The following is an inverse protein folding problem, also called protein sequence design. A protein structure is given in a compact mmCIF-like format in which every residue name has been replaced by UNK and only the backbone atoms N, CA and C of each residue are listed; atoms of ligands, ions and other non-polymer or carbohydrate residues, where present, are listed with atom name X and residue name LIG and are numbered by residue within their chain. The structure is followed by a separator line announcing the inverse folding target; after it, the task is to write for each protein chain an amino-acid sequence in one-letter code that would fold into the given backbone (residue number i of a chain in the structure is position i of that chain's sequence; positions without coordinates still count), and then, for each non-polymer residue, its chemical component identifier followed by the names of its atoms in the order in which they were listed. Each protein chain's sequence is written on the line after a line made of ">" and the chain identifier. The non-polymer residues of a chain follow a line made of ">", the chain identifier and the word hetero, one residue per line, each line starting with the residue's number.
data_IF_967600523671
#
_entry.id   IF_967600523671
#
_cell.length_a   1.000
_cell.length_b   1.000
_cell.length_c   1.000
_cell.angle_alpha   90.00
_cell.angle_beta   90.00
_cell.angle_gamma   90.00
#
_symmetry.space_group_name_H-M   'P 1'
#
loop_
_entity.id
_entity.type
_entity.pdbx_description
1 polymer ?
#
# COMPACT_ATOMS: atom_id res chain seq x y z
N UNK A 1 6.87 -1.23 -10.63
CA UNK A 1 6.41 -2.12 -9.99
C UNK A 1 5.53 -3.10 -10.65
N UNK A 2 5.48 -4.52 -11.29
CA UNK A 2 4.88 -5.43 -11.86
C UNK A 2 3.58 -5.97 -11.66
N UNK A 3 2.65 -6.06 -11.94
CA UNK A 3 1.15 -6.93 -11.85
C UNK A 3 1.52 -8.64 -12.00
N UNK A 4 0.65 -9.52 -11.74
CA UNK A 4 0.51 -11.15 -11.91
C UNK A 4 -0.66 -10.47 -13.43
N UNK A 5 -0.88 -11.41 -13.85
CA UNK A 5 -1.59 -11.26 -15.16
C UNK A 5 -3.49 -11.05 -14.90
N UNK A 6 -3.16 -12.12 -13.28
CA UNK A 6 -4.52 -12.12 -13.37
C UNK A 6 -4.93 -10.65 -12.02
N UNK A 7 -3.72 -9.82 -12.27
CA UNK A 7 -3.66 -8.45 -11.28
C UNK A 7 -3.87 -9.08 -9.51
N UNK A 8 -3.78 -10.14 -8.77
CA UNK A 8 -3.80 -10.11 -7.79
C UNK A 8 -2.47 -9.63 -7.03
N UNK A 9 -1.33 -10.16 -7.78
CA UNK A 9 -0.19 -9.87 -6.87
C UNK A 9 0.70 -8.79 -7.23
N UNK A 10 1.04 -7.97 -6.79
CA UNK A 10 2.46 -7.20 -7.25
C UNK A 10 3.74 -7.57 -6.97
N UNK A 11 4.34 -7.58 -8.00
CA UNK A 11 5.68 -7.63 -7.97
C UNK A 11 6.63 -5.92 -7.72
N UNK A 12 6.67 -5.85 -6.23
CA UNK A 12 7.83 -4.57 -6.52
C UNK A 12 9.17 -4.58 -5.89
N UNK A 13 9.94 -4.13 -7.23
CA UNK A 13 11.48 -4.12 -6.90
C UNK A 13 11.76 -2.87 -5.64
N UNK A 14 12.65 -3.62 -4.83
CA UNK A 14 13.13 -2.71 -3.78
C UNK A 14 14.64 -2.60 -3.51
N UNK A 15 15.33 -1.86 -2.09
CA UNK A 15 16.53 -1.66 -2.17
C UNK A 15 16.51 -2.72 -1.48
N UNK A 16 17.87 -3.30 -2.05
CA UNK A 16 18.56 -4.50 -0.71
C UNK A 16 18.02 -3.89 0.73
N UNK A 17 18.15 -2.35 1.32
CA UNK A 17 17.98 -2.49 2.97
C UNK A 17 16.75 -2.72 2.93
N UNK A 18 15.77 -2.26 2.19
CA UNK A 18 14.40 -2.83 2.51
C UNK A 18 13.99 -3.90 2.36
N UNK A 19 14.55 -5.17 1.38
CA UNK A 19 14.89 -6.48 1.77
C UNK A 19 14.70 -6.85 2.99
N UNK A 20 16.20 -6.67 3.50
CA UNK A 20 16.95 -7.07 4.46
C UNK A 20 16.18 -6.81 6.22
N UNK A 21 15.16 -5.32 5.99
CA UNK A 21 14.46 -5.34 6.80
C UNK A 21 13.17 -5.92 7.12
N UNK A 22 12.71 -6.40 5.64
CA UNK A 22 11.56 -7.47 6.01
C UNK A 22 11.82 -9.07 6.99
N UNK A 23 12.98 -9.59 6.29
CA UNK A 23 14.14 -10.31 6.67
C UNK A 23 14.51 -10.31 8.02
N UNK A 24 14.85 -9.42 8.67
CA UNK A 24 15.45 -8.46 9.70
C UNK A 24 13.96 -9.21 10.63
N UNK A 25 12.43 -8.47 10.60
CA UNK A 25 11.92 -8.22 11.32
C UNK A 25 10.62 -9.25 10.98
N UNK A 26 10.93 -10.57 10.47
CA UNK A 26 10.22 -11.65 9.42
C UNK A 26 9.51 -11.80 10.89
N UNK A 27 9.97 -12.51 11.64
CA UNK A 27 9.40 -13.10 13.51
C UNK A 27 8.01 -12.16 13.36
N UNK A 28 8.59 -10.97 13.66
CA UNK A 28 7.37 -9.85 14.90
C UNK A 28 6.52 -9.72 13.44
N UNK A 29 6.41 -9.66 12.36
CA UNK A 29 5.13 -9.72 11.29
C UNK A 29 4.39 -10.63 11.25
N UNK A 30 5.48 -12.08 11.43
CA UNK A 30 4.14 -13.15 11.56
C UNK A 30 3.54 -13.22 12.49
N UNK A 31 4.52 -13.19 13.79
CA UNK A 31 3.56 -12.74 15.00
C UNK A 31 1.96 -11.94 14.78
N UNK A 32 2.46 -10.56 14.46
CA UNK A 32 1.30 -9.51 14.06
C UNK A 32 0.60 -10.33 13.30
N UNK A 33 1.18 -11.33 11.94
CA UNK A 33 -0.51 -11.19 11.13
C UNK A 33 -1.04 -12.42 11.81
N UNK A 34 -0.44 -12.99 12.71
CA UNK A 34 -0.88 -14.29 13.69
C UNK A 34 -2.37 -13.76 14.84
N UNK A 35 -2.01 -12.83 15.31
CA UNK A 35 -2.54 -12.11 16.58
C UNK A 35 -3.31 -10.85 15.99
N UNK A 36 -2.87 -10.45 14.68
CA UNK A 36 -4.15 -9.39 14.02
C UNK A 36 -4.54 -9.70 12.46
N UNK A 37 -5.76 -10.45 12.77
CA UNK A 37 -6.40 -11.27 11.51
C UNK A 37 -6.79 -10.07 10.51
N UNK A 38 -7.10 -8.99 11.15
CA UNK A 38 -7.74 -7.86 10.54
C UNK A 38 -6.99 -6.56 10.01
N UNK A 39 -5.32 -6.92 10.87
CA UNK A 39 -4.40 -6.36 10.17
C UNK A 39 -4.24 -5.73 8.72
N UNK A 40 -3.83 -4.17 8.41
CA UNK A 40 -4.34 -3.35 7.77
C UNK A 40 -2.58 -3.13 6.87
N UNK A 41 -1.77 -3.97 7.60
CA UNK A 41 -0.22 -4.10 6.80
C UNK A 41 -0.40 -4.71 5.63
N UNK A 42 0.20 -4.63 4.54
CA UNK A 42 0.10 -5.37 3.11
C UNK A 42 1.09 -6.96 4.09
N UNK A 43 0.01 -7.42 3.17
CA UNK A 43 0.88 -8.84 3.02
C UNK A 43 1.37 -9.17 1.74
N UNK A 44 2.96 -9.52 2.36
CA UNK A 44 4.36 -10.01 1.65
C UNK A 44 4.46 -11.11 2.27
N UNK A 45 4.24 -12.04 0.78
CA UNK A 45 3.88 -13.64 0.28
C UNK A 45 5.76 -14.44 0.28
N UNK A 46 6.70 -13.31 -0.15
CA UNK A 46 8.00 -13.69 -0.44
C UNK A 46 8.61 -12.34 -0.73
N UNK A 47 10.14 -12.17 -0.65
CA UNK A 47 11.33 -11.73 -0.07
C UNK A 47 12.36 -12.59 -1.79
N UNK A 48 12.63 -12.00 -2.76
CA UNK A 48 13.38 -12.33 -4.06
C UNK A 48 14.56 -11.86 -4.21
N UNK A 49 15.46 -12.43 -5.16
CA UNK A 49 17.03 -11.54 -5.44
C UNK A 49 16.89 -12.42 -6.81
N UNK A 50 16.79 -11.60 -7.72
CA UNK A 50 17.31 -11.79 -9.40
C UNK A 50 18.24 -11.66 -9.37
N UNK A 51 19.56 -12.87 -9.95
CA UNK A 51 20.84 -12.48 -10.68
C UNK A 51 21.19 -12.53 -12.00
N UNK A 52 21.50 -11.79 -12.74
CA UNK A 52 21.37 -12.08 -14.30
C UNK A 52 22.87 -11.89 -14.41
N UNK A 53 23.42 -12.23 -14.51
CA UNK A 53 25.27 -12.53 -14.64
C UNK A 53 25.83 -10.93 -14.81
N UNK A 54 25.51 -10.08 -15.29
CA UNK A 54 26.12 -9.55 -16.27
C UNK A 54 25.61 -7.45 -15.01
N UNK A 55 24.34 -7.85 -14.65
CA UNK A 55 23.91 -6.81 -13.91
C UNK A 55 23.22 -6.99 -12.74
N UNK A 56 23.52 -6.01 -11.89
CA UNK A 56 23.32 -5.89 -10.23
C UNK A 56 22.08 -6.83 -9.71
N UNK A 57 21.91 -7.21 -9.24
CA UNK A 57 21.29 -8.31 -8.16
C UNK A 57 20.13 -7.03 -8.11
N UNK A 58 18.86 -7.83 -8.23
CA UNK A 58 17.56 -7.17 -8.12
C UNK A 58 16.78 -7.40 -6.94
N UNK A 59 16.70 -7.15 -5.96
CA UNK A 59 15.49 -7.55 -5.15
C UNK A 59 14.07 -6.96 -5.54
N UNK A 60 13.05 -7.82 -5.19
CA UNK A 60 11.90 -7.52 -5.08
C UNK A 60 10.61 -8.44 -3.42
N UNK A 61 9.88 -7.66 -3.85
CA UNK A 61 8.63 -8.39 -2.35
C UNK A 61 7.41 -8.75 -4.10
N UNK A 62 6.64 -10.11 -3.74
CA UNK A 62 5.39 -10.14 -3.99
C UNK A 62 4.67 -9.98 -2.83
N UNK A 63 3.84 -9.27 -3.26
CA UNK A 63 2.85 -8.53 -2.03
C UNK A 63 1.41 -8.92 -2.76
N UNK A 64 0.33 -8.50 -1.62
CA UNK A 64 -0.73 -8.57 -2.52
C UNK A 64 -1.81 -7.27 -3.09
N UNK A 65 -2.61 -7.49 -3.60
CA UNK A 65 -2.75 -5.96 -4.56
C UNK A 65 -4.05 -5.89 -3.79
N UNK A 66 -3.77 -4.91 -2.86
CA UNK A 66 -5.00 -4.00 -2.01
C UNK A 66 -6.19 -3.50 -3.13
N UNK A 67 -5.78 -3.37 -4.68
CA UNK A 67 -6.68 -2.79 -5.71
C UNK A 67 -7.45 -4.25 -6.41
N UNK A 68 -7.04 -5.37 -6.23
CA UNK A 68 -7.72 -6.74 -6.51
C UNK A 68 -9.31 -6.59 -6.78
N UNK A 69 -9.93 -6.29 -7.02
CA UNK A 69 -11.45 -6.24 -7.22
C UNK A 69 -12.26 -6.10 -8.18
N UNK A 70 -13.37 -6.54 -8.37
CA UNK A 70 -14.57 -5.99 -9.81
C UNK A 70 -14.42 -4.69 -9.98
N UNK A 71 -14.83 -3.95 -8.64
CA UNK A 71 -14.95 -2.77 -8.87
C UNK A 71 -14.52 -1.58 -9.44
N UNK A 72 -14.61 -0.50 -9.94
CA UNK A 72 -14.22 0.62 -10.41
C UNK A 72 -14.03 1.57 -9.47
N UNK A 73 -12.46 1.76 -9.54
CA UNK A 73 -11.95 2.63 -8.22
C UNK A 73 -12.29 3.81 -8.77
N UNK A 74 -12.74 4.87 -8.38
CA UNK A 74 -13.59 6.15 -9.14
C UNK A 74 -12.11 7.61 -8.73
N UNK A 75 -11.71 6.98 -7.21
CA UNK A 75 -10.79 8.52 -6.21
C UNK A 75 -9.50 7.42 -5.73
N UNK A 76 -8.88 7.69 -5.80
CA UNK A 76 -7.59 6.92 -5.16
C UNK A 76 -6.57 8.30 -4.40
N UNK A 77 -5.96 7.68 -3.40
CA UNK A 77 -5.09 8.21 -2.07
C UNK A 77 -4.17 7.77 -1.61
N UNK A 78 -2.93 8.60 -1.48
CA UNK A 78 -1.83 8.11 -1.02
C UNK A 78 -1.96 9.24 0.75
N UNK A 79 -2.19 8.68 1.13
CA UNK A 79 -2.27 9.58 2.73
C UNK A 79 -1.34 9.00 3.53
N UNK A 80 -0.29 10.54 4.17
CA UNK A 80 0.42 10.02 5.42
C UNK A 80 0.30 10.71 6.61
N UNK A 81 -0.91 11.85 6.42
CA UNK A 81 -1.36 13.18 7.57
C UNK A 81 -0.15 14.03 7.75
N UNK A 82 0.65 14.41 6.86
CA UNK A 82 1.72 15.12 6.94
C UNK A 82 1.35 16.33 5.95
N UNK A 83 2.13 17.60 6.16
CA UNK A 83 1.68 18.85 5.10
C UNK A 83 2.06 18.96 4.24
N UNK A 84 3.94 19.13 4.00
CA UNK A 84 4.73 19.02 3.02
C UNK A 84 4.75 18.29 1.69
N UNK A 85 4.49 18.80 0.79
CA UNK A 85 4.66 17.97 -0.55
C UNK A 85 3.66 17.08 -0.52
N UNK A 86 2.63 17.14 -0.11
CA UNK A 86 1.55 16.12 -0.04
C UNK A 86 0.16 16.52 -1.10
N UNK A 87 0.54 17.04 -2.03
CA UNK A 87 -0.70 17.92 -3.34
C UNK A 87 -0.12 17.24 -4.44
N UNK A 88 -1.12 16.96 -5.12
CA UNK A 88 -0.77 16.82 -6.33
C UNK A 88 -1.68 17.94 -7.37
N UNK A 89 -2.61 18.50 -7.07
CA UNK A 89 -3.11 20.04 -7.85
C UNK A 89 -3.94 19.56 -8.73
N UNK A 90 -4.16 20.76 -9.71
CA UNK A 90 -5.28 20.90 -10.42
C UNK A 90 -5.41 19.29 -11.31
N UNK A 91 -4.23 18.54 -11.44
CA UNK A 91 -4.07 17.55 -12.15
C UNK A 91 -5.22 16.30 -11.35
N UNK A 92 -5.06 16.08 -10.38
CA UNK A 92 -5.80 15.86 -9.40
C UNK A 92 -7.54 15.94 -9.45
N UNK A 93 -7.70 17.69 -9.65
CA UNK A 93 -8.93 18.37 -9.94
C UNK A 93 -9.50 18.00 -11.06
N UNK A 94 -8.92 17.90 -12.21
CA UNK A 94 -9.70 17.74 -13.18
C UNK A 94 -9.83 15.91 -13.52
N UNK A 95 -8.97 15.23 -12.91
CA UNK A 95 -8.96 13.85 -13.08
C UNK A 95 -8.85 13.12 -11.65
N UNK A 96 -10.18 12.82 -11.24
CA UNK A 96 -10.00 11.94 -9.86
C UNK A 96 -9.52 10.52 -9.68
N UNK A 97 -9.37 10.13 -10.56
CA UNK A 97 -8.65 8.63 -11.26
C UNK A 97 -7.35 8.67 -10.77
N UNK A 98 -6.42 9.93 -11.21
CA UNK A 98 -5.20 9.89 -10.36
C UNK A 98 -4.91 9.95 -9.10
N UNK A 99 -4.08 9.83 -8.76
CA UNK A 99 -3.84 9.56 -6.77
C UNK A 99 -3.40 10.56 -6.42
N UNK A 100 -4.32 10.82 -5.52
CA UNK A 100 -4.20 12.26 -4.78
C UNK A 100 -3.89 11.81 -3.59
N UNK A 101 -3.36 12.89 -2.83
CA UNK A 101 -2.04 13.06 -1.86
C UNK A 101 -3.61 13.74 -0.46
N UNK A 102 -2.73 14.26 1.00
CA UNK A 102 -3.65 14.53 1.86
C UNK A 102 -4.13 15.79 1.59
N UNK A 103 -3.48 17.16 0.83
CA UNK A 103 -4.23 17.97 0.45
C UNK A 103 -5.22 18.03 -0.55
N UNK A 104 -5.16 17.66 -1.56
CA UNK A 104 -6.13 16.59 -2.79
C UNK A 104 -7.69 16.39 -2.00
N UNK A 105 -6.91 15.79 -1.05
CA UNK A 105 -8.51 14.70 -0.18
C UNK A 105 -9.22 16.01 0.57
N UNK A 106 -8.62 17.05 1.35
CA UNK A 106 -8.74 18.58 2.28
C UNK A 106 -9.61 19.00 1.20
N UNK A 107 -9.55 19.52 -0.05
CA UNK A 107 -9.62 20.91 -0.76
C UNK A 107 -10.84 20.16 -1.82
N UNK A 108 -10.80 18.83 -1.74
CA UNK A 108 -12.07 17.91 -2.34
C UNK A 108 -13.18 17.94 -1.95
N UNK A 109 -12.79 18.23 -0.55
CA UNK A 109 -13.81 18.29 0.63
C UNK A 109 -14.75 16.61 0.77
N UNK A 110 -13.55 15.85 0.77
CA UNK A 110 -13.90 14.11 0.61
C UNK A 110 -13.85 13.73 1.67
N UNK A 111 -14.92 12.90 1.91
CA UNK A 111 -14.87 12.06 3.28
C UNK A 111 -15.85 10.57 3.00
N UNK A 112 -15.20 9.49 4.00
CA UNK A 112 -14.90 8.23 4.08
C UNK A 112 -16.31 7.69 5.05
N UNK A 113 -17.72 7.82 4.47
CA UNK A 113 -18.82 7.40 5.36
C UNK A 113 -18.48 5.98 4.99
N UNK A 114 -18.34 5.54 6.37
CA UNK A 114 -18.08 3.59 6.22
C UNK A 114 -18.84 3.45 7.99
N UNK A 115 -20.08 4.37 8.32
CA UNK A 115 -20.74 4.17 9.19
C UNK A 115 -20.27 3.75 10.57
N UNK A 116 -20.81 4.05 11.86
CA UNK A 116 -20.48 4.14 13.24
C UNK A 116 -19.15 2.64 13.67
N UNK A 117 -19.74 1.61 13.15
CA UNK A 117 -19.08 0.33 13.77
C UNK A 117 -17.56 -0.04 12.74
N UNK A 118 -18.16 0.15 11.47
CA UNK A 118 -16.65 -0.20 10.51
C UNK A 118 -15.79 0.91 10.73
N UNK A 119 -16.18 2.15 11.22
CA UNK A 119 -15.11 3.01 11.96
C UNK A 119 -14.53 2.90 12.80
N UNK A 120 -15.31 2.56 14.23
CA UNK A 120 -14.12 1.63 15.78
C UNK A 120 -13.64 0.69 14.85
N UNK A 121 -14.04 -0.43 13.99
CA UNK A 121 -13.01 -1.41 13.77
C UNK A 121 -11.70 -0.85 13.04
N UNK A 122 -11.98 0.11 11.90
CA UNK A 122 -11.01 0.36 11.34
C UNK A 122 -10.04 0.98 12.06
N UNK A 123 -10.40 2.21 13.22
CA UNK A 123 -9.58 2.89 14.20
C UNK A 123 -8.78 1.87 15.11
N UNK A 124 -9.39 0.80 15.68
CA UNK A 124 -8.92 -0.61 16.29
C UNK A 124 -7.45 -1.34 16.06
N UNK A 125 -8.00 -1.02 14.68
CA UNK A 125 -6.95 -1.62 13.61
C UNK A 125 -5.61 -1.33 13.11
N UNK A 126 -5.96 0.51 13.39
CA UNK A 126 -5.12 1.56 12.80
C UNK A 126 -4.28 1.43 14.37
N UNK A 127 -4.37 1.15 15.78
CA UNK A 127 -3.59 1.53 16.43
C UNK A 127 -3.15 0.33 17.31
N UNK A 128 -3.13 -0.76 16.51
CA UNK A 128 -2.53 -1.86 16.83
C UNK A 128 -0.99 -1.85 16.36
#
# INVERSE_FOLDING_TARGET
>A
FIFTPDKRFILKTVPVAEAMLIVHILRNYYHHLKENCDTLICKIYGVYSFHSGYSPVVYMFVMNNLFYQSREIHRRYDLKGSWVRREVGERHKQNPTILGMDQDFVQMYDKINIGPKKKQELLHSLCR
#
